data_IF_116942279733
#
_entry.id   IF_116942279733
#
_cell.length_a   1.000
_cell.length_b   1.000
_cell.length_c   1.000
_cell.angle_alpha   90.00
_cell.angle_beta   90.00
_cell.angle_gamma   90.00
#
_symmetry.space_group_name_H-M   'P 1'
#
loop_
_entity.id
_entity.type
_entity.pdbx_description
1 polymer ?
#
# COMPACT_ATOMS: atom_id res chain seq x y z
N UNK A 1 -0.46 2.44 1.26
CA UNK A 1 1.00 3.14 1.91
C UNK A 1 0.79 3.99 3.09
N UNK A 2 2.23 3.93 4.29
CA UNK A 2 1.53 4.72 5.14
C UNK A 2 3.11 5.17 5.80
N UNK A 3 3.51 6.40 5.77
CA UNK A 3 4.37 6.70 6.43
C UNK A 3 4.47 7.40 8.12
N UNK A 4 5.42 7.32 9.04
CA UNK A 4 5.38 8.01 9.97
C UNK A 4 7.00 8.33 10.62
N UNK A 5 6.81 9.49 11.22
CA UNK A 5 8.14 10.28 11.73
C UNK A 5 7.94 9.65 13.38
N UNK A 6 9.49 8.88 13.44
CA UNK A 6 9.40 8.16 14.64
C UNK A 6 10.77 8.82 15.39
N UNK A 7 11.15 8.68 16.74
CA UNK A 7 12.29 8.59 17.59
C UNK A 7 12.42 10.29 17.51
N UNK A 8 11.72 11.39 18.39
CA UNK A 8 11.57 12.69 17.88
C UNK A 8 12.10 13.13 16.69
N UNK A 9 11.35 12.71 15.64
CA UNK A 9 11.51 12.90 13.98
C UNK A 9 13.52 12.74 13.59
N UNK A 10 13.95 11.99 14.03
CA UNK A 10 15.08 10.81 13.56
C UNK A 10 14.92 9.78 12.70
N UNK A 11 14.00 9.29 12.59
CA UNK A 11 13.48 8.08 12.08
C UNK A 11 11.86 8.54 10.78
N UNK A 12 12.00 7.57 9.72
CA UNK A 12 11.02 8.18 9.10
C UNK A 12 10.74 6.28 8.81
N UNK A 13 9.46 5.47 9.29
CA UNK A 13 9.40 4.81 9.06
C UNK A 13 7.97 4.28 7.70
N UNK A 14 8.47 3.95 6.91
CA UNK A 14 7.94 3.60 5.57
C UNK A 14 7.18 2.12 5.35
N UNK A 15 5.59 1.88 5.41
CA UNK A 15 4.94 1.19 5.43
C UNK A 15 4.15 0.85 4.47
N UNK A 16 4.05 -0.28 3.91
CA UNK A 16 3.81 -0.73 2.14
C UNK A 16 2.75 -2.07 2.31
N UNK A 17 2.17 -2.43 2.02
CA UNK A 17 1.54 -3.71 1.70
C UNK A 17 1.25 -3.92 -0.19
N UNK A 18 1.74 -5.69 -0.40
CA UNK A 18 2.08 -5.68 -1.74
C UNK A 18 1.55 -7.30 -2.10
N UNK A 19 0.56 -7.09 -2.61
CA UNK A 19 0.26 -8.70 -3.30
C UNK A 19 1.61 -9.45 -4.03
N UNK A 20 2.15 -10.17 -4.16
CA UNK A 20 2.87 -10.74 -4.84
C UNK A 20 4.38 -10.68 -4.38
N UNK A 21 5.69 -11.03 -5.22
CA UNK A 21 6.84 -11.28 -4.64
C UNK A 21 7.26 -9.93 -4.40
N UNK A 22 8.75 -10.07 -3.64
CA UNK A 22 9.02 -8.90 -3.38
C UNK A 22 10.13 -8.56 -4.49
N UNK A 23 10.77 -8.98 -5.37
CA UNK A 23 11.30 -8.63 -6.55
C UNK A 23 10.86 -8.07 -7.07
N UNK A 24 9.62 -8.45 -7.56
CA UNK A 24 8.55 -7.98 -8.51
C UNK A 24 7.98 -6.07 -8.18
N UNK A 25 7.68 -6.23 -6.78
CA UNK A 25 7.33 -4.90 -6.05
C UNK A 25 8.55 -4.22 -5.84
N UNK A 26 9.66 -4.45 -5.32
CA UNK A 26 10.86 -3.61 -5.77
C UNK A 26 11.27 -2.71 -7.03
N UNK A 27 11.53 -3.83 -8.20
CA UNK A 27 11.68 -3.33 -9.43
C UNK A 27 10.56 -2.13 -9.68
N UNK A 28 8.79 -2.72 -9.53
CA UNK A 28 8.09 -2.14 -10.04
C UNK A 28 8.23 -0.37 -8.59
N UNK A 29 8.10 -0.53 -8.00
CA UNK A 29 8.91 0.80 -7.23
C UNK A 29 9.80 1.26 -7.71
N UNK A 30 10.64 0.97 -8.05
CA UNK A 30 11.98 1.61 -8.59
C UNK A 30 11.40 2.17 -10.21
N UNK A 31 10.80 1.29 -10.96
CA UNK A 31 10.48 1.72 -12.46
C UNK A 31 9.06 2.44 -12.24
N UNK A 32 8.21 2.40 -11.85
CA UNK A 32 6.94 3.09 -11.84
C UNK A 32 6.87 4.44 -10.76
N UNK A 33 7.49 4.47 -10.54
CA UNK A 33 7.54 5.97 -9.47
C UNK A 33 9.07 6.68 -8.93
N UNK A 34 9.61 6.56 -9.75
CA UNK A 34 11.44 6.79 -9.66
C UNK A 34 11.33 8.06 -8.55
N UNK A 35 10.91 9.07 -9.16
CA UNK A 35 10.57 10.41 -8.60
C UNK A 35 10.11 10.66 -7.32
N UNK A 36 9.41 10.01 -7.15
CA UNK A 36 8.70 10.21 -5.15
C UNK A 36 9.25 9.15 -4.27
N UNK A 37 10.06 8.13 -4.79
CA UNK A 37 10.89 7.32 -3.37
C UNK A 37 12.09 8.26 -3.66
N UNK A 38 12.96 9.19 -4.76
CA UNK A 38 13.95 10.26 -4.30
C UNK A 38 13.23 11.10 -3.45
N UNK A 39 11.86 11.92 -3.70
CA UNK A 39 11.49 12.62 -2.67
C UNK A 39 11.29 12.54 -1.15
N UNK A 40 10.58 11.40 -1.05
CA UNK A 40 10.83 10.91 0.02
C UNK A 40 11.71 10.20 0.73
N UNK A 41 12.93 9.81 0.48
CA UNK A 41 13.98 9.13 0.73
C UNK A 41 14.99 10.06 1.14
N UNK A 42 15.19 11.24 -0.13
CA UNK A 42 16.26 11.59 0.03
C UNK A 42 16.41 12.60 1.85
N UNK A 43 15.81 12.56 2.28
CA UNK A 43 15.90 13.14 3.64
C UNK A 43 16.80 12.05 4.61
N UNK A 44 16.89 11.01 4.00
CA UNK A 44 17.50 10.03 4.92
C UNK A 44 18.87 9.33 4.62
N UNK A 45 19.54 9.59 5.78
CA UNK A 45 21.12 9.43 5.57
C UNK A 45 21.61 8.21 4.83
N UNK A 46 22.38 8.52 3.67
CA UNK A 46 23.02 7.10 3.31
C UNK A 46 21.92 6.61 2.01
N UNK A 47 20.80 7.41 1.58
CA UNK A 47 20.02 6.89 0.50
C UNK A 47 21.20 7.56 -0.44
N UNK A 48 21.08 5.97 -1.48
CA UNK A 48 22.43 5.93 -2.57
C UNK A 48 21.13 6.56 -4.08
N UNK A 49 20.14 7.04 -3.84
CA UNK A 49 19.39 7.42 -4.82
C UNK A 49 18.53 6.21 -5.30
N UNK A 50 17.25 6.17 -6.01
CA UNK A 50 16.48 5.44 -6.91
C UNK A 50 17.33 4.61 -8.13
N UNK A 51 18.20 5.20 -8.79
CA UNK A 51 18.71 4.88 -9.66
C UNK A 51 19.82 4.08 -10.21
N UNK A 52 20.90 4.22 -8.61
CA UNK A 52 21.78 3.46 -7.88
C UNK A 52 21.10 1.83 -8.07
N UNK A 53 22.09 1.08 -8.47
CA UNK A 53 22.04 -0.07 -8.17
C UNK A 53 22.47 -0.90 -6.84
N UNK A 54 23.14 -0.28 -5.76
CA UNK A 54 22.74 -0.81 -4.41
C UNK A 54 21.73 -0.50 -3.93
N UNK A 55 20.34 0.90 -4.78
CA UNK A 55 19.43 0.65 -3.39
C UNK A 55 18.62 -0.03 -3.51
N UNK A 56 18.83 -1.55 -3.79
CA UNK A 56 18.01 -2.81 -3.31
C UNK A 56 18.37 -3.47 -2.21
N UNK A 57 19.85 -3.07 -1.79
CA UNK A 57 20.17 -4.15 -0.67
C UNK A 57 20.38 -2.91 0.70
N UNK A 58 20.21 -1.28 -0.03
CA UNK A 58 19.76 -0.44 0.98
C UNK A 58 18.39 -0.65 1.79
N UNK A 59 17.80 -0.68 0.27
CA UNK A 59 16.65 -0.73 1.13
C UNK A 59 16.00 -2.71 1.98
N UNK A 60 17.03 -3.55 1.64
CA UNK A 60 16.56 -4.53 2.03
C UNK A 60 17.55 -4.57 3.73
N UNK A 61 18.53 -3.95 3.80
CA UNK A 61 19.03 -3.54 5.48
C UNK A 61 18.41 -3.19 5.71
N UNK A 62 17.42 -1.57 5.44
CA UNK A 62 16.89 -1.40 6.21
C UNK A 62 15.56 -2.21 6.51
N UNK A 63 15.06 -2.78 5.91
CA UNK A 63 13.89 -3.47 6.21
C UNK A 63 13.57 -4.08 7.55
N UNK A 64 12.44 -4.03 8.03
CA UNK A 64 12.14 -4.42 8.98
C UNK A 64 10.71 -5.79 9.00
N UNK A 65 10.90 -6.80 9.69
CA UNK A 65 10.16 -7.80 9.30
C UNK A 65 9.14 -7.67 10.31
N UNK A 66 7.69 -7.64 10.03
CA UNK A 66 6.58 -7.31 10.66
C UNK A 66 6.23 -8.18 11.60
N UNK A 67 5.96 -8.31 12.86
CA UNK A 67 6.09 -9.00 14.25
C UNK A 67 4.32 -9.48 13.93
N UNK A 68 3.02 -9.63 13.22
CA UNK A 68 2.52 -9.38 13.09
C UNK A 68 1.64 -9.32 12.08
N UNK A 69 0.82 -10.03 11.48
CA UNK A 69 0.06 -9.41 10.04
C UNK A 69 -1.19 -9.92 10.22
N UNK A 70 -2.18 -8.98 10.38
CA UNK A 70 -4.14 -9.53 10.49
C UNK A 70 -4.56 -8.90 9.33
N UNK A 71 -5.08 -9.87 8.65
CA UNK A 71 -6.18 -10.04 7.36
C UNK A 71 -7.51 -10.48 7.95
N UNK A 72 -8.32 -9.87 8.10
CA UNK A 72 -9.77 -10.37 8.56
C UNK A 72 -10.37 -11.44 7.52
N UNK A 73 -10.42 -11.22 6.51
CA UNK A 73 -10.60 -12.09 5.50
C UNK A 73 -9.72 -12.64 4.47
N UNK A 74 -8.95 -13.48 4.66
CA UNK A 74 -7.86 -14.37 3.95
C UNK A 74 -8.50 -15.22 2.87
N UNK A 75 -9.39 -15.50 2.50
CA UNK A 75 -9.83 -16.07 1.42
C UNK A 75 -10.77 -15.26 0.35
N UNK A 76 -10.64 -14.41 0.71
CA UNK A 76 -11.41 -12.83 -0.33
C UNK A 76 -10.24 -11.86 -1.10
N UNK A 77 -10.22 -11.87 -2.08
CA UNK A 77 -9.10 -10.57 -2.44
C UNK A 77 -9.82 -9.62 -2.27
N UNK A 78 -9.57 -8.31 -2.64
CA UNK A 78 -10.04 -6.53 -2.65
C UNK A 78 -10.93 -6.65 -3.80
N UNK A 79 -11.21 -7.32 -5.02
CA UNK A 79 -12.07 -7.69 -5.99
C UNK A 79 -13.46 -7.84 -5.41
N UNK A 80 -13.22 -9.48 -5.08
CA UNK A 80 -14.50 -9.66 -3.69
C UNK A 80 -14.82 -8.20 -2.75
N UNK A 81 -14.51 -8.28 -2.13
CA UNK A 81 -14.48 -7.04 -1.15
C UNK A 81 -15.57 -6.23 -1.81
N UNK A 82 -15.02 -5.50 -2.90
CA UNK A 82 -15.59 -4.50 -3.58
C UNK A 82 -16.54 -5.12 -4.12
N UNK A 83 -16.77 -6.00 -4.90
CA UNK A 83 -17.95 -6.72 -5.06
C UNK A 83 -19.51 -6.96 -4.19
N UNK A 84 -18.87 -7.65 -2.89
CA UNK A 84 -19.88 -7.75 -1.87
C UNK A 84 -20.41 -6.31 -1.33
N UNK A 85 -19.39 -5.27 -1.56
CA UNK A 85 -19.71 -3.91 -1.02
C UNK A 85 -21.42 -3.55 -1.68
N UNK A 86 -20.93 -3.50 -2.84
CA UNK A 86 -21.93 -3.57 -3.91
C UNK A 86 -23.08 -3.67 -3.95
N UNK A 87 -22.90 -5.12 -3.73
CA UNK A 87 -23.99 -5.65 -3.67
C UNK A 87 -24.78 -5.64 -2.45
N UNK A 88 -24.39 -5.42 -1.51
CA UNK A 88 -25.03 -4.96 0.14
C UNK A 88 -25.50 -3.43 -0.10
N UNK A 89 -24.64 -2.28 -0.62
CA UNK A 89 -25.62 -1.36 -0.85
C UNK A 89 -26.62 -1.42 -1.86
N UNK A 90 -26.36 -2.69 -3.14
CA UNK A 90 -27.86 -2.34 -3.84
C UNK A 90 -29.19 -2.97 -2.85
N UNK A 91 -28.93 -3.82 -1.91
CA UNK A 91 -29.66 -4.74 -1.27
C UNK A 91 -30.05 -3.37 -0.38
N UNK A 92 -29.52 -2.82 0.20
CA UNK A 92 -29.88 -1.87 1.69
C UNK A 92 -30.81 -0.39 0.74
N UNK A 93 -30.75 -0.30 -0.50
CA UNK A 93 -31.27 0.62 -1.34
C UNK A 93 -33.12 0.44 -0.24
N UNK A 94 -33.44 1.52 -0.24
CA UNK A 94 -34.92 1.64 0.24
C UNK A 94 -35.66 1.22 -0.89
N UNK A 95 -36.73 0.13 -1.36
CA UNK A 95 -37.75 0.09 -2.27
C UNK A 95 -38.65 0.91 -2.84
N UNK A 96 -38.21 2.14 -3.29
CA UNK A 96 -38.99 2.86 -3.73
C UNK A 96 -40.06 2.73 -4.96
N UNK A 97 -41.12 2.13 -4.68
CA UNK A 97 -42.25 1.90 -5.43
C UNK A 97 -42.33 2.96 -6.38
N UNK A 98 -42.25 2.80 -7.82
CA UNK A 98 -42.88 3.65 -9.05
C UNK A 98 -44.24 4.35 -8.67
N UNK A 99 -44.35 5.33 -8.08
CA UNK A 99 -45.70 5.75 -7.81
C UNK A 99 -46.52 5.91 -9.47
N UNK A 100 -47.15 5.07 -10.02
CA UNK A 100 -47.61 4.96 -11.09
C UNK A 100 -48.67 6.09 -10.93
N UNK A 101 -48.98 7.51 -11.40
CA UNK A 101 -49.78 7.87 -11.34
C UNK A 101 -50.98 7.90 -12.31
N UNK A 102 -52.13 7.38 -11.41
CA UNK A 102 -53.33 7.47 -12.69
C UNK A 102 -53.96 8.66 -12.99
#
# INVERSE_FOLDING_TARGET
MRFVILDNDTRLLFATTFDGDWDVYIEDFATKIPELMDLIFESVEGWPGIKDPSVKQFIIDHQLTANAWFVAYPPLTVNDILRNDKIVKGCTKPWTTPRHEL
#
